data_IF_672110428907
#
_entry.id   IF_672110428907
#
_cell.length_a   1.000
_cell.length_b   1.000
_cell.length_c   1.000
_cell.angle_alpha   90.00
_cell.angle_beta   90.00
_cell.angle_gamma   90.00
#
_symmetry.space_group_name_H-M   'P 1'
#
loop_
_entity.id
_entity.type
_entity.pdbx_description
1 polymer ?
#
# COMPACT_ATOMS: atom_id res chain seq x y z
N UNK A 1 -5.04 26.53 -2.10
CA UNK A 1 -6.11 25.46 -2.02
C UNK A 1 -4.50 23.93 -1.18
N UNK A 2 -5.72 23.31 -0.33
CA UNK A 2 -4.99 22.24 0.64
C UNK A 2 -5.22 21.26 -0.41
N UNK A 3 -4.35 20.26 -0.92
CA UNK A 3 -5.19 18.87 -1.70
C UNK A 3 -4.70 17.91 0.04
N UNK A 4 -5.91 17.18 0.11
CA UNK A 4 -5.70 16.41 0.85
C UNK A 4 -5.51 14.67 0.02
N UNK A 5 -4.46 13.88 0.27
CA UNK A 5 -4.34 12.58 0.13
C UNK A 5 -4.10 11.41 1.04
N UNK A 6 -4.49 10.33 0.87
CA UNK A 6 -4.04 9.45 1.33
C UNK A 6 -2.98 8.87 1.37
N UNK A 7 -2.02 8.83 2.42
CA UNK A 7 -0.80 8.76 2.84
C UNK A 7 -0.55 7.25 3.47
N UNK A 8 0.05 6.48 3.04
CA UNK A 8 0.36 4.83 3.78
C UNK A 8 2.12 4.82 3.76
N UNK A 9 2.23 4.95 5.12
CA UNK A 9 3.55 4.31 5.25
C UNK A 9 3.93 2.95 6.10
N UNK A 10 4.47 2.14 5.24
CA UNK A 10 4.55 0.38 5.60
C UNK A 10 5.93 -0.03 5.40
N UNK A 11 5.54 -1.18 5.74
CA UNK A 11 6.52 -2.29 5.34
C UNK A 11 6.59 -3.40 4.47
N UNK A 12 6.83 -3.42 2.98
CA UNK A 12 6.71 -3.67 2.12
C UNK A 12 7.73 -5.34 2.38
N UNK A 13 6.68 -6.04 1.74
CA UNK A 13 8.30 -7.44 1.29
C UNK A 13 9.38 -7.36 0.46
N UNK A 14 10.59 -7.09 1.13
CA UNK A 14 11.72 -7.24 0.39
C UNK A 14 12.15 -8.18 -0.48
N UNK A 15 11.05 -8.82 -1.81
CA UNK A 15 11.62 -9.70 -2.45
C UNK A 15 11.16 -9.47 -4.01
N UNK A 16 12.43 -9.49 -4.45
CA UNK A 16 12.04 -9.36 -6.29
C UNK A 16 10.64 -10.02 -7.25
N UNK A 17 9.96 -10.75 -6.63
CA UNK A 17 9.06 -11.63 -6.96
C UNK A 17 7.32 -11.04 -6.76
N UNK A 18 7.84 -9.76 -5.64
CA UNK A 18 6.27 -9.42 -5.11
C UNK A 18 6.58 -7.78 -5.54
N UNK A 19 5.31 -7.50 -6.49
CA UNK A 19 5.12 -6.35 -7.48
C UNK A 19 4.92 -5.20 -6.51
N UNK A 20 5.76 -4.34 -6.06
CA UNK A 20 5.12 -2.81 -4.77
C UNK A 20 3.83 -2.66 -5.52
N UNK A 21 3.13 -2.21 -4.36
CA UNK A 21 1.60 -1.67 -4.93
C UNK A 21 1.58 -0.55 -5.33
N UNK A 22 1.99 0.38 -5.05
CA UNK A 22 1.84 1.64 -6.18
C UNK A 22 2.31 0.89 -7.84
N UNK A 23 3.09 0.20 -8.03
CA UNK A 23 2.91 0.04 -9.29
C UNK A 23 1.91 -1.00 -9.80
N UNK A 24 1.47 -1.91 -8.84
CA UNK A 24 -0.02 -2.64 -8.98
C UNK A 24 -1.03 -1.49 -9.61
N UNK A 25 -1.42 -0.23 -8.70
CA UNK A 25 -1.85 0.92 -9.25
C UNK A 25 -1.82 1.75 -10.79
N UNK A 26 -0.20 1.58 -10.61
CA UNK A 26 0.01 2.25 -12.20
C UNK A 26 -0.29 1.08 -13.28
N UNK A 27 -0.54 -0.20 -13.15
CA UNK A 27 -0.84 -1.29 -14.36
C UNK A 27 -1.76 -1.03 -14.44
N UNK A 28 -2.90 -0.61 -13.55
CA UNK A 28 -4.61 -0.50 -13.36
C UNK A 28 -4.46 0.20 -13.76
N UNK A 29 -4.25 1.64 -13.77
CA UNK A 29 -4.40 3.00 -14.46
C UNK A 29 -4.45 2.81 -15.70
N UNK A 30 -3.36 2.28 -16.47
CA UNK A 30 -2.69 2.29 -17.58
C UNK A 30 -3.62 1.26 -18.36
N UNK A 31 -4.13 0.31 -17.76
CA UNK A 31 -5.46 -0.26 -18.13
C UNK A 31 -7.13 0.18 -18.48
N UNK A 32 -6.81 1.07 -17.53
CA UNK A 32 -7.93 1.90 -17.35
C UNK A 32 -9.43 1.32 -16.33
N UNK A 33 -8.96 0.62 -15.76
CA UNK A 33 -9.69 -0.30 -14.75
C UNK A 33 -10.17 0.88 -13.52
N UNK A 34 -12.11 0.45 -13.84
CA UNK A 34 -13.00 1.46 -12.98
C UNK A 34 -12.50 1.05 -11.45
N UNK A 35 -13.47 2.54 -10.76
CA UNK A 35 -13.31 2.20 -9.48
C UNK A 35 -12.26 1.89 -8.43
N UNK A 36 -10.67 2.20 -9.39
CA UNK A 36 -9.20 2.26 -8.38
C UNK A 36 -8.98 4.08 -8.15
N UNK A 37 -8.49 4.18 -6.94
CA UNK A 37 -7.50 4.89 -6.83
C UNK A 37 -6.57 5.29 -7.29
N UNK A 38 -6.64 6.83 -8.16
CA UNK A 38 -5.28 7.29 -8.62
C UNK A 38 -4.01 7.66 -7.53
N UNK A 39 -2.75 6.37 -7.89
CA UNK A 39 -1.76 6.45 -7.21
C UNK A 39 -0.51 7.67 -7.80
N UNK A 40 -0.47 8.35 -6.74
CA UNK A 40 0.17 9.94 -7.29
C UNK A 40 1.88 9.92 -7.14
N UNK A 41 2.25 8.99 -5.94
CA UNK A 41 3.80 8.79 -6.21
C UNK A 41 3.80 7.21 -4.84
N UNK A 42 4.65 6.77 -5.19
CA UNK A 42 4.76 5.79 -3.82
C UNK A 42 6.17 5.19 -4.37
N UNK A 43 6.95 4.31 -3.48
CA UNK A 43 8.64 4.13 -3.84
C UNK A 43 9.07 3.79 -1.92
N UNK A 44 10.12 3.08 -2.34
CA UNK A 44 10.90 2.60 -1.16
C UNK A 44 11.38 4.16 -0.83
N UNK A 45 11.52 4.22 0.83
CA UNK A 45 12.03 5.45 1.40
C UNK A 45 13.47 5.82 1.04
N UNK A 46 13.75 6.32 0.36
CA UNK A 46 15.30 7.04 0.46
C UNK A 46 16.43 7.26 1.77
N UNK A 47 16.88 6.52 1.78
CA UNK A 47 17.21 6.83 3.40
C UNK A 47 18.82 5.85 3.74
N UNK A 48 20.09 7.00 3.86
CA UNK A 48 21.06 5.69 4.10
C UNK A 48 21.45 6.22 5.83
N UNK A 49 21.51 5.03 6.56
CA UNK A 49 21.17 3.65 5.72
C UNK A 49 20.25 3.12 5.39
N UNK A 50 19.84 2.32 4.53
CA UNK A 50 18.58 1.71 3.85
C UNK A 50 17.34 1.37 5.46
N UNK A 51 16.45 1.64 5.24
CA UNK A 51 15.57 0.96 6.08
C UNK A 51 14.50 0.22 5.77
N UNK A 52 15.80 -1.24 6.60
CA UNK A 52 15.44 -2.73 6.18
C UNK A 52 15.43 -3.18 7.42
N UNK A 53 14.13 -3.99 7.76
CA UNK A 53 14.87 -5.15 8.59
C UNK A 53 15.87 -6.17 8.58
N UNK A 54 16.05 -5.90 10.03
CA UNK A 54 17.40 -7.12 10.07
C UNK A 54 17.48 -8.11 10.75
N UNK A 55 16.03 -8.31 11.26
CA UNK A 55 15.83 -9.77 12.02
C UNK A 55 15.84 -10.68 11.28
N UNK A 56 16.02 -11.15 9.62
CA UNK A 56 17.06 -11.69 9.08
C UNK A 56 18.32 -12.44 9.25
N UNK A 57 19.03 -10.98 9.20
CA UNK A 57 20.34 -11.63 10.35
C UNK A 57 20.80 -11.83 12.16
N UNK A 58 20.02 -11.01 12.46
CA UNK A 58 19.63 -10.89 14.33
C UNK A 58 19.21 -12.80 13.98
N UNK A 59 18.39 -13.64 13.29
CA UNK A 59 18.41 -14.36 13.62
C UNK A 59 18.77 -15.76 13.58
N UNK A 60 20.48 -15.46 12.65
CA UNK A 60 21.60 -15.80 12.87
C UNK A 60 22.69 -16.04 14.13
N UNK A 61 22.45 -15.23 14.84
CA UNK A 61 22.76 -15.24 15.92
C UNK A 61 22.66 -16.27 17.15
N UNK A 62 23.45 -16.92 17.96
CA UNK A 62 23.68 -17.68 19.24
C UNK A 62 22.59 -17.08 20.16
N UNK A 63 22.51 -15.86 20.26
CA UNK A 63 21.67 -15.28 21.52
C UNK A 63 19.85 -15.97 20.68
N UNK A 64 19.70 -15.80 19.43
CA UNK A 64 18.75 -16.02 19.35
C UNK A 64 17.25 -17.19 19.45
N UNK A 65 16.22 -16.95 19.47
CA UNK A 65 15.79 -17.89 20.36
C UNK A 65 15.33 -19.24 19.48
N UNK A 66 15.80 -18.39 17.83
CA UNK A 66 15.22 -19.77 17.13
C UNK A 66 16.43 -19.33 15.94
N UNK A 67 17.60 -20.14 16.26
CA UNK A 67 18.52 -19.99 15.18
C UNK A 67 18.58 -20.53 13.89
N UNK A 68 18.86 -19.41 13.05
CA UNK A 68 18.72 -20.50 11.59
C UNK A 68 17.09 -19.91 10.97
N UNK A 69 15.81 -19.41 11.67
CA UNK A 69 14.50 -19.15 11.50
C UNK A 69 14.75 -18.16 10.44
N UNK A 70 13.89 -18.87 9.01
CA UNK A 70 13.83 -18.10 8.10
C UNK A 70 12.91 -17.34 8.11
N UNK A 71 13.36 -15.93 8.08
CA UNK A 71 12.44 -14.55 8.38
C UNK A 71 12.20 -13.55 7.27
N UNK A 72 10.96 -13.50 6.91
CA UNK A 72 10.67 -12.05 5.65
C UNK A 72 11.13 -10.86 5.65
N UNK A 73 12.24 -10.58 4.83
CA UNK A 73 12.83 -9.32 4.79
C UNK A 73 11.89 -8.28 4.60
N UNK A 74 12.08 -7.11 5.18
CA UNK A 74 10.83 -5.99 4.35
C UNK A 74 11.76 -4.72 4.44
N UNK A 75 11.36 -3.97 3.96
CA UNK A 75 11.83 -2.46 3.11
C UNK A 75 10.70 -1.52 3.53
N UNK A 76 11.04 0.15 4.43
CA UNK A 76 10.17 1.23 4.63
C UNK A 76 9.54 1.56 3.10
N UNK A 77 8.61 1.40 3.19
CA UNK A 77 7.90 2.00 1.52
C UNK A 77 6.53 2.48 1.66
N UNK A 78 6.51 4.14 1.31
CA UNK A 78 5.43 4.98 0.85
C UNK A 78 4.32 4.80 -0.32
N UNK A 79 3.43 4.73 -0.02
CA UNK A 79 2.41 5.22 -1.05
C UNK A 79 1.32 6.56 -1.03
N UNK A 80 1.04 7.01 -2.05
CA UNK A 80 0.43 8.19 -2.07
C UNK A 80 -1.09 7.92 -2.71
N UNK A 81 -2.17 8.06 -2.20
CA UNK A 81 -3.56 7.94 -3.42
C UNK A 81 -4.08 9.17 -3.06
N UNK A 82 -4.44 9.26 -4.64
CA UNK A 82 -5.52 10.56 -5.24
C UNK A 82 -6.55 9.95 -3.92
N UNK A 83 -7.12 10.66 -3.13
CA UNK A 83 -8.31 9.95 -2.38
C UNK A 83 -9.47 11.14 -2.15
N UNK A 84 -10.28 10.38 -2.66
CA UNK A 84 -11.79 11.39 -2.42
C UNK A 84 -11.97 11.01 -1.51
N UNK A 85 -12.11 12.21 -0.20
CA UNK A 85 -13.34 12.15 0.64
C UNK A 85 -14.41 12.58 0.60
N UNK A 86 -15.35 11.57 0.93
CA UNK A 86 -16.68 12.67 1.18
C UNK A 86 -16.77 12.36 2.67
N UNK A 87 -17.53 13.07 3.21
CA UNK A 87 -17.99 13.04 4.84
C UNK A 87 -19.27 12.27 5.25
N UNK A 88 -19.39 11.53 5.97
CA UNK A 88 -20.50 10.54 5.87
C UNK A 88 -21.79 11.66 5.73
N UNK A 89 -22.08 12.73 6.47
CA UNK A 89 -22.69 13.50 6.29
C UNK A 89 -23.03 14.43 5.46
N UNK A 90 -22.08 14.37 4.12
CA UNK A 90 -22.53 15.07 2.80
C UNK A 90 -22.66 14.33 1.86
N UNK A 91 -22.78 13.24 1.87
CA UNK A 91 -23.30 12.59 1.11
C UNK A 91 -24.71 13.14 0.79
N UNK A 92 -25.30 13.30 -1.06
CA UNK A 92 -26.35 14.09 -1.42
C UNK A 92 -27.87 12.83 -0.88
N UNK A 93 -27.30 11.50 -1.05
CA UNK A 93 -28.68 10.62 -0.48
C UNK A 93 -27.56 9.46 0.26
N UNK A 94 -28.50 8.60 0.95
CA UNK A 94 -28.14 6.78 1.16
C UNK A 94 -27.96 6.32 -0.36
N UNK A 95 -28.32 6.74 -1.13
CA UNK A 95 -27.88 5.93 -2.89
C UNK A 95 -26.71 5.91 -2.98
N UNK A 96 -26.05 7.34 -2.77
CA UNK A 96 -24.95 7.46 -3.62
C UNK A 96 -23.90 6.90 -2.17
N UNK A 97 -24.35 6.98 -0.67
CA UNK A 97 -23.39 6.21 -0.10
C UNK A 97 -23.17 4.93 -0.46
N UNK A 98 -23.91 4.07 -0.65
CA UNK A 98 -24.05 2.86 -1.10
C UNK A 98 -23.53 2.61 -2.56
N UNK A 99 -23.46 3.33 -3.67
CA UNK A 99 -22.90 3.41 -4.86
C UNK A 99 -21.49 3.40 -4.37
N UNK A 100 -21.38 4.70 -3.68
CA UNK A 100 -19.59 4.28 -3.11
C UNK A 100 -19.05 3.39 -2.59
N UNK A 101 -19.81 2.56 -1.87
CA UNK A 101 -19.29 1.49 -1.02
C UNK A 101 -19.39 0.51 -2.29
N UNK A 102 -20.21 0.01 -2.77
CA UNK A 102 -20.74 -0.81 -4.39
C UNK A 102 -19.43 -0.40 -4.80
N UNK A 103 -18.83 0.72 -5.13
CA UNK A 103 -17.93 0.61 -6.14
C UNK A 103 -16.24 0.39 -5.68
N UNK A 104 -16.19 0.39 -4.02
CA UNK A 104 -14.87 0.17 -3.69
C UNK A 104 -14.96 -1.38 -3.72
N UNK A 105 -15.75 -2.35 -3.64
CA UNK A 105 -16.27 -3.71 -3.07
C UNK A 105 -16.19 -4.39 -5.06
N UNK A 106 -16.43 -3.60 -5.87
CA UNK A 106 -16.30 -3.80 -7.19
C UNK A 106 -14.45 -3.38 -7.54
N UNK A 107 -14.00 -2.59 -6.92
CA UNK A 107 -12.77 -2.11 -7.21
C UNK A 107 -11.37 -3.04 -6.49
N UNK A 108 -11.94 -3.57 -5.16
CA UNK A 108 -11.33 -4.70 -4.45
C UNK A 108 -11.17 -5.94 -5.49
N UNK A 109 -12.46 -6.67 -5.60
CA UNK A 109 -12.30 -7.51 -6.80
C UNK A 109 -11.55 -7.43 -8.01
N UNK A 110 -10.40 -6.01 -8.12
CA UNK A 110 -9.42 -6.26 -9.45
C UNK A 110 -8.20 -6.69 -8.53
N UNK A 111 -8.10 -6.16 -7.21
CA UNK A 111 -7.27 -6.51 -6.09
C UNK A 111 -6.40 -7.79 -5.47
N UNK A 112 -7.44 -8.74 -5.53
CA UNK A 112 -7.34 -10.06 -5.29
C UNK A 112 -6.70 -10.87 -6.48
#
# INVERSE_FOLDING_TARGET
SHHVVFFKDSWRVDADDIIPEGEIYTELTANDVPHVLHCLTSGDVESEPKQKTQTQKCSQYDWACQKGLAITPHIHYRLILDLIREALTNFSSSMELVQAIHNALIGESYLL
#
